data_IF_563041281165
#
_entry.id   IF_563041281165
#
_cell.length_a   1.000
_cell.length_b   1.000
_cell.length_c   1.000
_cell.angle_alpha   90.00
_cell.angle_beta   90.00
_cell.angle_gamma   90.00
#
_symmetry.space_group_name_H-M   'P 1'
#
loop_
_entity.id
_entity.type
_entity.pdbx_description
1 polymer ?
#
# COMPACT_ATOMS: atom_id res chain seq x y z
N UNK A 1 2.26 -14.92 -5.00
CA UNK A 1 1.89 -13.84 -3.55
C UNK A 1 1.07 -14.10 -3.74
N UNK A 2 0.50 -13.57 -2.46
CA UNK A 2 -1.31 -13.43 -1.86
C UNK A 2 -1.08 -12.11 -1.44
N UNK A 3 -2.06 -11.32 -1.61
CA UNK A 3 -2.46 -10.03 -0.87
C UNK A 3 -3.32 -9.96 -0.30
N UNK A 4 -3.70 -9.58 0.99
CA UNK A 4 -5.05 -9.04 1.81
C UNK A 4 -4.57 -7.16 1.81
N UNK A 5 -6.09 -6.98 1.12
CA UNK A 5 -6.18 -5.36 1.44
C UNK A 5 -7.00 -5.61 2.73
N UNK A 6 -7.34 -4.99 3.94
CA UNK A 6 -8.06 -4.49 5.02
C UNK A 6 -8.16 -2.90 4.70
N UNK A 7 -9.82 -2.84 5.38
CA UNK A 7 -10.46 -1.35 4.59
C UNK A 7 -11.12 -1.15 6.20
N UNK A 8 -11.19 -0.32 6.44
CA UNK A 8 -12.63 0.29 7.35
C UNK A 8 -13.70 1.65 6.70
N UNK A 9 -13.44 1.83 5.61
CA UNK A 9 -14.31 2.00 4.55
C UNK A 9 -13.67 2.40 3.14
N UNK A 10 -13.77 3.26 2.33
CA UNK A 10 -13.71 3.47 0.86
C UNK A 10 -12.51 3.59 0.50
N UNK A 11 -11.51 3.50 0.97
CA UNK A 11 -9.90 3.92 0.30
C UNK A 11 -9.48 2.67 -0.16
N UNK A 12 -9.86 1.57 0.47
CA UNK A 12 -9.04 0.59 0.17
C UNK A 12 -10.08 -0.28 -1.36
N UNK A 13 -10.82 0.04 -2.05
CA UNK A 13 -11.38 -0.81 -2.77
C UNK A 13 -10.97 -0.09 -4.55
N UNK A 14 -10.39 1.09 -4.42
CA UNK A 14 -9.64 1.45 -6.08
C UNK A 14 -8.01 0.38 -5.79
N UNK A 15 -7.46 0.40 -4.79
CA UNK A 15 -6.48 -0.20 -4.30
C UNK A 15 -6.45 -1.54 -5.05
N UNK A 16 -7.74 -2.26 -4.63
CA UNK A 16 -7.91 -3.83 -5.05
C UNK A 16 -8.22 -3.55 -6.55
N UNK A 17 -9.09 -3.41 -7.24
CA UNK A 17 -9.14 -3.08 -8.02
C UNK A 17 -8.32 -3.06 -9.10
N UNK A 18 -6.97 -2.62 -9.01
CA UNK A 18 -5.77 -2.68 -9.93
C UNK A 18 -4.35 -3.85 -9.19
N UNK A 19 -4.68 -4.13 -7.93
CA UNK A 19 -3.77 -5.01 -7.09
C UNK A 19 -4.25 -6.59 -7.59
N UNK A 20 -5.13 -6.71 -8.12
CA UNK A 20 -6.24 -7.86 -8.16
C UNK A 20 -5.80 -8.12 -9.86
N UNK A 21 -5.66 -7.17 -10.82
CA UNK A 21 -4.87 -7.49 -12.09
C UNK A 21 -3.78 -8.58 -12.14
N UNK A 22 -2.77 -8.14 -11.27
CA UNK A 22 -1.25 -8.87 -11.34
C UNK A 22 -0.87 -9.90 -10.01
N UNK A 23 -1.90 -9.44 -8.95
CA UNK A 23 -1.45 -10.40 -7.61
C UNK A 23 -3.22 -11.26 -7.31
N UNK A 24 -3.33 -12.38 -7.09
CA UNK A 24 -3.98 -12.90 -5.77
C UNK A 24 -4.16 -11.78 -4.38
N UNK A 25 -5.41 -11.64 -4.44
CA UNK A 25 -6.03 -10.42 -4.05
C UNK A 25 -7.08 -10.85 -3.14
N UNK A 26 -7.11 -10.95 -1.46
CA UNK A 26 -8.23 -10.81 -0.69
C UNK A 26 -8.60 -8.83 -0.23
N UNK A 27 -10.07 -8.93 -0.72
CA UNK A 27 -10.36 -7.55 -0.25
C UNK A 27 -11.43 -7.67 1.39
N UNK A 28 -10.81 -7.47 2.04
CA UNK A 28 -11.55 -7.36 4.00
C UNK A 28 -11.98 -6.37 4.38
N UNK A 29 -13.31 -6.16 4.32
CA UNK A 29 -13.67 -4.92 4.99
C UNK A 29 -14.07 -5.35 6.26
N UNK A 30 -13.35 -4.49 6.92
CA UNK A 30 -13.53 -4.37 8.80
C UNK A 30 -14.98 -3.52 9.26
N UNK A 31 -15.59 -3.65 10.11
CA UNK A 31 -16.30 -2.65 10.68
C UNK A 31 -15.33 -1.90 10.92
N UNK A 32 -15.29 0.03 10.90
CA UNK A 32 -14.82 0.95 12.21
C UNK A 32 -15.89 1.02 13.31
N UNK A 33 -15.21 1.13 14.54
CA UNK A 33 -15.52 1.13 15.55
C UNK A 33 -16.43 2.66 15.63
N UNK A 34 -17.64 3.34 16.20
CA UNK A 34 -17.86 4.15 16.30
C UNK A 34 -17.79 4.87 17.48
N UNK A 35 -16.81 4.43 18.29
CA UNK A 35 -16.61 5.30 19.43
C UNK A 35 -14.85 5.51 19.58
N UNK A 36 -14.69 6.86 19.88
CA UNK A 36 -12.61 7.28 19.50
C UNK A 36 -12.09 6.79 21.28
N UNK A 37 -13.26 5.92 21.89
CA UNK A 37 -12.50 4.91 22.88
C UNK A 37 -12.34 3.82 23.00
N UNK A 38 -11.97 2.39 23.04
CA UNK A 38 -12.28 1.16 23.07
C UNK A 38 -11.42 0.56 24.01
N UNK A 39 -12.36 0.29 25.31
CA UNK A 39 -11.45 -0.83 26.31
C UNK A 39 -10.82 -2.16 25.72
N UNK A 40 -11.39 -2.65 24.40
CA UNK A 40 -10.64 -3.96 23.99
C UNK A 40 -10.98 -3.84 22.74
N UNK A 41 -10.41 -3.91 21.96
CA UNK A 41 -10.48 -4.07 19.41
C UNK A 41 -10.07 -5.73 19.58
N UNK A 42 -11.43 -6.13 19.35
CA UNK A 42 -11.81 -7.50 19.11
C UNK A 42 -11.78 -7.59 17.52
N UNK A 43 -10.07 -8.47 17.04
CA UNK A 43 -10.50 -8.64 15.67
C UNK A 43 -11.07 -9.66 15.40
N UNK A 44 -11.71 -9.69 14.58
CA UNK A 44 -12.98 -11.24 14.52
C UNK A 44 -11.48 -12.20 13.69
N UNK A 45 -11.60 -13.23 14.51
CA UNK A 45 -10.75 -14.20 14.33
C UNK A 45 -10.87 -15.15 13.03
N UNK A 46 -12.39 -14.96 11.98
CA UNK A 46 -12.26 -15.29 10.77
C UNK A 46 -11.31 -14.79 9.71
N UNK A 47 -11.67 -13.23 10.16
CA UNK A 47 -10.90 -12.08 9.30
C UNK A 47 -9.19 -11.99 9.33
N UNK A 48 -8.73 -12.28 10.84
CA UNK A 48 -7.33 -12.60 11.40
C UNK A 48 -6.87 -14.00 10.45
N UNK A 49 -7.58 -15.33 10.45
CA UNK A 49 -7.49 -15.97 9.47
C UNK A 49 -7.57 -16.25 8.17
N UNK A 50 -7.96 -15.04 7.74
CA UNK A 50 -7.86 -15.06 5.90
C UNK A 50 -6.72 -14.19 5.97
N UNK A 51 -6.28 -13.37 6.98
CA UNK A 51 -5.28 -12.38 7.04
C UNK A 51 -3.81 -12.71 7.32
N UNK A 52 -3.80 -14.26 7.84
CA UNK A 52 -2.51 -14.36 7.84
C UNK A 52 -2.04 -15.40 7.07
N UNK A 53 -2.97 -15.55 6.10
CA UNK A 53 -2.43 -16.76 4.99
C UNK A 53 -2.12 -15.67 3.73
N UNK A 54 -1.72 -14.31 3.75
CA UNK A 54 -1.12 -13.44 2.97
C UNK A 54 0.18 -13.50 3.31
N UNK A 55 1.18 -12.96 2.28
CA UNK A 55 1.76 -12.39 1.78
C UNK A 55 2.48 -11.02 2.84
N UNK A 56 1.40 -9.90 1.89
CA UNK A 56 1.44 -8.97 2.19
C UNK A 56 0.15 -8.33 2.46
N UNK A 57 0.04 -7.74 3.39
CA UNK A 57 -1.32 -6.97 4.30
C UNK A 57 -0.50 -5.81 3.81
N UNK A 58 -1.88 -4.93 2.96
CA UNK A 58 -2.41 -3.66 2.90
C UNK A 58 -3.61 -2.95 3.64
N UNK A 59 -3.12 -2.55 4.62
CA UNK A 59 -4.23 -1.82 5.41
C UNK A 59 -4.37 -0.15 5.19
N UNK A 60 -5.73 -0.14 4.87
CA UNK A 60 -6.45 1.06 4.64
C UNK A 60 -7.30 2.08 6.12
N UNK A 61 -7.11 0.60 7.21
CA UNK A 61 -8.07 1.36 8.12
C UNK A 61 -7.28 2.74 8.82
N UNK A 62 -8.23 3.73 9.09
CA UNK A 62 -7.98 5.09 9.42
C UNK A 62 -7.80 5.14 11.17
N UNK A 63 -8.75 4.04 11.66
CA UNK A 63 -8.92 4.30 13.15
C UNK A 63 -7.44 3.75 13.73
N UNK A 64 -6.62 4.47 14.45
CA UNK A 64 -5.07 4.28 14.41
C UNK A 64 -4.63 3.29 15.62
N UNK A 65 -5.47 2.66 16.62
CA UNK A 65 -5.53 2.11 17.70
C UNK A 65 -5.75 0.36 16.73
N UNK A 66 -7.22 0.57 16.16
CA UNK A 66 -6.84 -0.58 14.87
C UNK A 66 -6.02 -0.92 14.00
N UNK A 67 -5.16 -0.25 13.38
CA UNK A 67 -4.20 -0.47 12.64
C UNK A 67 -3.09 -0.96 13.26
N UNK A 68 -2.78 -0.43 14.94
CA UNK A 68 -2.09 -0.78 15.72
C UNK A 68 -2.27 -1.74 16.03
N UNK A 69 -3.14 -2.49 16.41
CA UNK A 69 -3.65 -3.85 16.72
C UNK A 69 -3.36 -4.97 15.45
N UNK A 70 -4.09 -4.52 14.55
CA UNK A 70 -3.89 -5.08 12.99
C UNK A 70 -1.98 -5.47 12.89
N UNK A 71 -1.39 -4.21 13.02
CA UNK A 71 0.06 -4.63 12.65
C UNK A 71 0.83 -5.27 13.66
N UNK A 72 0.06 -5.55 15.00
CA UNK A 72 1.13 -6.08 16.34
C UNK A 72 0.67 -7.41 15.91
N UNK A 73 -0.60 -7.75 15.86
CA UNK A 73 -0.85 -9.24 15.23
C UNK A 73 -0.51 -9.68 14.35
N UNK A 74 -0.15 -8.95 13.11
CA UNK A 74 0.05 -9.87 12.17
C UNK A 74 1.81 -9.43 11.52
N UNK A 75 2.54 -8.97 12.06
CA UNK A 75 3.82 -8.22 11.84
C UNK A 75 4.67 -9.93 11.59
N UNK A 76 4.47 -10.78 12.58
CA UNK A 76 5.13 -11.86 12.71
C UNK A 76 4.45 -13.37 11.88
N UNK A 77 3.41 -12.67 10.97
CA UNK A 77 2.71 -13.35 10.38
C UNK A 77 2.69 -13.56 9.06
N UNK A 78 2.88 -12.10 8.47
CA UNK A 78 3.00 -11.97 6.94
C UNK A 78 4.72 -11.34 6.91
N UNK A 79 5.10 -11.40 5.56
CA UNK A 79 6.08 -11.39 4.82
C UNK A 79 6.32 -9.63 5.22
N UNK A 80 5.34 -9.26 4.71
CA UNK A 80 5.37 -7.40 5.02
C UNK A 80 4.03 -6.43 4.95
N UNK A 81 3.58 -5.74 5.94
CA UNK A 81 3.10 -4.68 5.99
C UNK A 81 2.82 -3.50 5.58
N UNK A 82 1.77 -3.00 4.40
CA UNK A 82 1.92 -1.59 3.85
C UNK A 82 0.83 -1.05 4.54
N UNK A 83 0.89 0.14 5.28
CA UNK A 83 -0.12 1.10 5.69
C UNK A 83 -0.64 2.45 4.88
N UNK A 84 -1.39 1.94 4.04
CA UNK A 84 -1.99 3.11 3.23
C UNK A 84 -2.45 3.98 4.14
N UNK A 85 -3.02 3.89 4.84
CA UNK A 85 -3.87 5.58 5.75
C UNK A 85 -3.52 5.66 7.19
N UNK A 86 -2.70 6.88 7.19
CA UNK A 86 -1.77 7.01 8.28
C UNK A 86 -1.55 8.17 8.32
N UNK A 87 -1.51 8.97 9.73
CA UNK A 87 -1.60 10.16 9.95
C UNK A 87 -0.27 10.67 11.27
N UNK A 88 0.37 11.46 11.14
CA UNK A 88 1.48 12.04 12.39
C UNK A 88 2.95 11.58 12.18
N UNK A 89 3.87 12.09 12.58
CA UNK A 89 5.30 11.21 12.59
C UNK A 89 5.13 10.19 13.73
N UNK A 90 4.91 10.72 15.12
CA UNK A 90 4.85 9.56 15.88
C UNK A 90 4.34 8.30 15.46
N UNK A 91 2.95 8.07 15.15
CA UNK A 91 2.45 6.80 14.80
C UNK A 91 3.32 6.39 13.85
N UNK A 92 3.33 6.68 12.39
CA UNK A 92 4.62 5.94 11.58
C UNK A 92 5.82 5.31 12.12
N UNK A 93 6.63 6.34 12.76
CA UNK A 93 7.64 5.99 13.90
C UNK A 93 7.09 4.37 14.39
N UNK A 94 6.23 4.58 14.88
CA UNK A 94 6.10 3.47 15.95
C UNK A 94 5.80 2.13 14.93
N UNK A 95 4.88 2.36 14.11
CA UNK A 95 4.45 1.08 13.01
C UNK A 95 5.56 0.57 12.29
N UNK A 96 7.04 1.37 12.02
CA UNK A 96 7.94 1.32 11.16
C UNK A 96 8.98 0.25 12.27
N UNK A 97 8.80 1.20 13.42
CA UNK A 97 9.66 0.04 14.28
C UNK A 97 9.41 -1.32 14.25
N UNK A 98 8.50 -2.17 13.48
CA UNK A 98 8.46 -3.67 13.59
C UNK A 98 9.49 -4.19 12.49
N UNK A 99 9.96 -2.90 11.59
CA UNK A 99 10.89 -3.95 10.78
C UNK A 99 10.47 -3.94 9.34
N UNK A 100 9.03 -4.98 9.05
CA UNK A 100 8.73 -5.49 8.09
C UNK A 100 7.15 -5.09 8.25
N UNK A 101 7.18 -3.29 8.17
CA UNK A 101 6.20 -2.30 8.30
C UNK A 101 7.11 -1.04 7.47
N UNK A 102 5.62 -0.77 6.12
CA UNK A 102 6.23 0.50 5.69
C UNK A 102 4.74 1.48 5.74
N UNK A 103 4.94 2.99 6.16
CA UNK A 103 3.78 3.90 6.12
C UNK A 103 4.01 4.74 4.58
N UNK A 104 3.84 4.54 3.46
CA UNK A 104 4.10 5.42 2.45
C UNK A 104 3.49 6.81 2.39
N UNK A 105 3.54 7.35 1.91
CA UNK A 105 2.85 8.90 1.62
C UNK A 105 1.46 8.62 0.55
N UNK A 106 2.18 7.79 -0.89
CA UNK A 106 2.10 6.94 -2.20
C UNK A 106 2.45 5.79 -2.33
N UNK A 107 2.05 5.11 -2.63
CA UNK A 107 2.36 3.33 -3.32
C UNK A 107 3.50 3.59 -4.35
N UNK A 108 3.22 4.80 -5.16
CA UNK A 108 4.48 4.98 -6.40
C UNK A 108 5.73 5.81 -5.66
N UNK A 109 5.92 5.58 -3.53
CA UNK A 109 6.71 6.08 -3.37
C UNK A 109 8.05 4.75 -2.58
N UNK A 110 7.18 3.68 -2.96
CA UNK A 110 7.94 2.25 -2.15
C UNK A 110 9.13 1.87 -3.29
N UNK A 111 10.12 1.93 -2.72
CA UNK A 111 10.97 1.41 -3.46
C UNK A 111 11.75 0.45 -2.78
N UNK A 112 12.21 -0.62 -3.51
CA UNK A 112 12.86 -1.77 -3.16
C UNK A 112 13.89 -1.96 -2.29
N UNK A 113 13.76 -3.07 -1.00
CA UNK A 113 14.28 -2.61 0.15
C UNK A 113 15.46 -4.39 0.38
N UNK A 114 15.21 -5.24 -0.51
CA UNK A 114 16.21 -6.51 -0.44
C UNK A 114 15.37 -7.62 0.18
N UNK A 115 13.80 -7.34 0.54
CA UNK A 115 13.04 -8.71 0.41
C UNK A 115 12.27 -8.92 -0.87
N UNK A 116 12.59 -9.73 -0.76
CA UNK A 116 12.18 -10.86 -2.33
C UNK A 116 10.43 -10.26 -3.05
N UNK A 117 9.41 -10.71 -1.22
CA UNK A 117 8.51 -10.77 -1.40
C UNK A 117 7.61 -9.34 -1.56
N UNK A 118 8.35 -8.25 -1.04
CA UNK A 118 8.19 -6.69 -1.37
C UNK A 118 8.69 -6.29 -2.51
N UNK A 119 9.61 -6.39 -2.96
CA UNK A 119 10.63 -6.24 -3.95
C UNK A 119 9.52 -6.53 -4.91
N UNK A 120 9.18 -8.05 -4.97
CA UNK A 120 7.96 -8.07 -6.03
C UNK A 120 6.59 -7.49 -6.42
N UNK A 121 6.23 -6.89 -5.07
CA UNK A 121 4.91 -6.23 -5.07
C UNK A 121 5.85 -4.29 -5.78
N UNK A 122 6.79 -3.82 -5.08
CA UNK A 122 7.32 -2.48 -5.53
C UNK A 122 7.80 -2.98 -6.98
N UNK A 123 8.37 -3.63 -7.58
CA UNK A 123 7.96 -3.73 -8.87
C UNK A 123 7.15 -3.81 -9.58
N UNK A 124 6.25 -3.83 -9.30
CA UNK A 124 4.83 -3.09 -10.32
C UNK A 124 4.09 -2.02 -9.94
N UNK A 125 4.05 -1.48 -8.57
CA UNK A 125 3.09 -0.72 -7.99
C UNK A 125 4.39 0.91 -7.61
N UNK A 126 5.90 0.29 -6.97
CA UNK A 126 6.41 1.52 -6.31
C UNK A 126 6.77 2.19 -7.68
N UNK A 127 7.92 2.97 -6.85
CA UNK A 127 8.43 3.91 -7.75
C UNK A 127 8.97 3.90 -9.16
N UNK A 128 8.43 4.27 -10.10
CA UNK A 128 8.37 4.05 -11.42
C UNK A 128 9.73 4.28 -12.01
N UNK A 129 10.44 3.36 -12.37
CA UNK A 129 12.13 3.61 -13.31
C UNK A 129 11.87 4.52 -14.60
N UNK A 130 12.13 5.61 -14.29
CA UNK A 130 12.39 6.49 -16.18
C UNK A 130 13.84 6.49 -16.56
N UNK A 131 14.02 6.24 -17.25
CA UNK A 131 15.19 5.80 -18.43
C UNK A 131 15.42 7.09 -19.18
N UNK A 132 15.98 7.63 -18.70
CA UNK A 132 15.97 9.60 -20.14
C UNK A 132 17.27 8.82 -21.11
N UNK A 133 16.94 8.67 -22.07
CA UNK A 133 18.57 8.32 -23.16
C UNK A 133 18.14 9.97 -24.00
N UNK A 134 19.34 10.43 -23.96
CA UNK A 134 19.50 11.62 -25.02
C UNK A 134 20.44 11.43 -26.09
N UNK A 135 19.95 10.95 -27.45
CA UNK A 135 20.68 10.93 -28.73
C UNK A 135 20.82 11.96 -29.54
N UNK A 136 21.81 12.93 -29.43
CA UNK A 136 22.43 13.91 -30.28
C UNK A 136 22.69 15.20 -29.56
N UNK A 137 23.60 15.90 -30.71
CA UNK A 137 23.96 17.29 -29.79
C UNK A 137 22.93 18.06 -30.22
N UNK A 138 21.21 18.04 -30.17
CA UNK A 138 20.31 18.68 -30.31
C UNK A 138 19.62 18.42 -29.64
N UNK A 139 19.24 18.62 -28.48
CA UNK A 139 18.60 18.73 -27.20
C UNK A 139 17.54 17.82 -26.91
N UNK A 140 17.34 16.77 -27.86
CA UNK A 140 16.15 15.75 -28.00
C UNK A 140 16.22 15.06 -26.83
N UNK A 141 15.86 15.21 -25.56
CA UNK A 141 15.88 13.17 -24.48
C UNK A 141 14.22 12.59 -24.76
N UNK A 142 14.99 11.83 -25.00
CA UNK A 142 13.35 10.84 -24.87
C UNK A 142 13.15 10.37 -23.49
N UNK A 143 11.94 10.53 -22.68
CA UNK A 143 11.38 9.62 -21.72
C UNK A 143 11.37 8.65 -21.46
N UNK A 144 11.93 7.48 -21.29
CA UNK A 144 11.34 5.99 -21.53
C UNK A 144 10.67 5.84 -19.87
N UNK A 145 9.77 5.95 -19.86
CA UNK A 145 9.02 5.65 -18.66
C UNK A 145 8.92 3.98 -18.27
N UNK A 146 9.62 2.94 -17.41
CA UNK A 146 9.62 2.07 -17.76
C UNK A 146 8.22 1.28 -16.75
N UNK A 147 7.41 1.59 -16.84
CA UNK A 147 5.68 0.73 -16.66
C UNK A 147 4.80 1.62 -17.60
N UNK A 148 3.57 0.12 -17.68
CA UNK A 148 2.50 0.73 -18.13
C UNK A 148 1.39 2.01 -17.55
N UNK A 149 1.70 3.76 -18.09
CA UNK A 149 1.76 4.47 -17.73
C UNK A 149 -0.02 4.68 -17.38
N UNK A 150 -0.87 3.76 -17.12
CA UNK A 150 -2.33 4.05 -16.97
C UNK A 150 -2.86 3.38 -15.97
N UNK A 151 -1.75 2.15 -15.40
CA UNK A 151 -1.97 2.14 -13.51
C UNK A 151 -1.82 3.16 -12.92
N UNK A 152 -0.74 4.09 -13.01
CA UNK A 152 0.04 4.72 -12.44
C UNK A 152 -1.02 5.96 -12.00
N UNK A 153 -2.23 6.61 -13.06
CA UNK A 153 -3.23 7.38 -12.76
C UNK A 153 -4.45 6.89 -11.79
N UNK A 154 -4.36 5.76 -11.72
CA UNK A 154 -5.85 5.16 -10.88
C UNK A 154 -5.59 4.96 -9.51
N UNK A 155 -4.06 4.90 -8.89
CA UNK A 155 -4.08 4.83 -7.71
C UNK A 155 -3.42 6.81 -6.84
N UNK A 156 -3.20 7.26 -8.02
CA UNK A 156 -3.22 8.75 -8.05
C UNK A 156 -4.12 9.87 -7.59
N UNK A 157 -5.14 9.71 -7.58
CA UNK A 157 -6.52 10.64 -7.17
C UNK A 157 -6.86 10.95 -5.74
N UNK A 158 -5.85 11.42 -4.80
CA UNK A 158 -6.15 11.55 -4.07
C UNK A 158 -5.42 13.31 -3.69
N UNK A 159 -4.95 13.99 -4.36
CA UNK A 159 -4.31 15.45 -4.18
C UNK A 159 -4.54 16.77 -5.61
N UNK A 160 -3.93 15.97 -6.60
CA UNK A 160 -3.44 16.53 -7.83
C UNK A 160 -4.75 17.04 -8.96
N UNK A 161 -5.07 18.02 -9.18
CA UNK A 161 -5.58 18.78 -10.17
C UNK A 161 -4.19 19.23 -11.25
N UNK A 162 -4.21 18.09 -12.28
CA UNK A 162 -3.71 17.81 -13.15
C UNK A 162 -4.41 17.85 -14.35
N UNK A 163 -4.25 19.07 -15.04
CA UNK A 163 -5.23 19.22 -16.39
C UNK A 163 -4.00 18.34 -17.50
N UNK A 164 -4.90 17.15 -17.99
CA UNK A 164 -4.03 17.18 -19.67
C UNK A 164 -4.76 17.47 -20.56
N UNK A 165 -3.80 17.66 -21.70
CA UNK A 165 -4.04 18.60 -22.78
C UNK A 165 -3.41 17.68 -23.44
N UNK A 166 -4.55 17.10 -24.12
CA UNK A 166 -4.47 16.15 -25.62
C UNK A 166 -3.92 17.08 -26.77
#
# INVERSE_FOLDING_TARGET
MKIAIVTDGPYGERAYATIKEEFDCDYIVMESPTSSFMDEIDLPAETMAELEKADIVLTYVLHPDLTLELVDALHDQVEWIIVGAWRGDGFKNQLESYGNVTCPENMCDLTENGNPVFDEFVSKFGRPVVKVNCQGDKGLCKILVGFDFYIFLFLFFIKLHIVFIL
#
